data_IF_638131981985
#
_entry.id   IF_638131981985
#
_cell.length_a   1.000
_cell.length_b   1.000
_cell.length_c   1.000
_cell.angle_alpha   90.00
_cell.angle_beta   90.00
_cell.angle_gamma   90.00
#
_symmetry.space_group_name_H-M   'P 1'
#
loop_
_entity.id
_entity.type
_entity.pdbx_description
1 polymer ?
#
# COMPACT_ATOMS: atom_id res chain seq x y z
N UNK A 1 -27.56 29.33 -6.50
CA UNK A 1 -27.19 28.61 -6.93
C UNK A 1 -26.77 27.68 -8.21
N UNK A 2 -26.89 28.46 -9.18
CA UNK A 2 -26.29 28.32 -10.51
C UNK A 2 -24.44 28.27 -10.26
N UNK A 3 -24.01 29.01 -9.57
CA UNK A 3 -22.42 29.52 -9.36
C UNK A 3 -22.52 28.05 -8.74
N UNK A 4 -22.60 27.36 -7.69
CA UNK A 4 -22.36 26.37 -6.75
C UNK A 4 -22.30 24.96 -7.87
N UNK A 5 -23.59 24.99 -8.69
CA UNK A 5 -23.41 23.60 -9.44
C UNK A 5 -22.40 23.44 -10.70
N UNK A 6 -21.98 24.86 -10.67
CA UNK A 6 -20.79 25.25 -12.11
C UNK A 6 -19.75 24.75 -11.16
N UNK A 7 -19.37 25.43 -10.15
CA UNK A 7 -18.15 24.97 -8.95
C UNK A 7 -18.18 23.35 -9.30
N UNK A 8 -19.00 22.52 -8.69
CA UNK A 8 -18.78 21.02 -8.65
C UNK A 8 -19.18 20.17 -10.13
N UNK A 9 -19.33 20.82 -11.26
CA UNK A 9 -19.07 20.23 -12.46
C UNK A 9 -17.65 20.57 -12.25
N UNK A 10 -17.08 22.05 -12.43
CA UNK A 10 -15.96 22.42 -12.57
C UNK A 10 -14.59 21.40 -11.59
N UNK A 11 -15.35 21.00 -10.79
CA UNK A 11 -14.48 20.57 -9.73
C UNK A 11 -14.02 18.95 -10.32
N UNK A 12 -15.50 18.00 -10.40
CA UNK A 12 -16.05 17.04 -11.18
C UNK A 12 -14.86 16.89 -12.64
N UNK A 13 -14.85 17.64 -13.15
CA UNK A 13 -13.79 17.90 -14.54
C UNK A 13 -12.49 18.06 -14.33
N UNK A 14 -12.27 18.63 -13.34
CA UNK A 14 -10.80 18.77 -12.89
C UNK A 14 -9.98 17.90 -12.86
N UNK A 15 -9.29 17.55 -13.92
CA UNK A 15 -8.32 16.46 -13.85
C UNK A 15 -7.20 16.44 -12.67
N UNK A 16 -7.61 16.23 -11.52
CA UNK A 16 -6.21 15.89 -10.55
C UNK A 16 -4.98 15.54 -11.17
N UNK A 17 -3.90 16.42 -11.10
CA UNK A 17 -2.45 16.35 -11.78
C UNK A 17 -1.50 14.82 -10.80
N UNK A 18 -2.85 14.00 -9.81
CA UNK A 18 -2.06 12.77 -9.08
C UNK A 18 -1.76 12.27 -10.42
N UNK A 19 -0.54 11.96 -10.14
CA UNK A 19 0.64 10.69 -10.94
C UNK A 19 -0.27 9.41 -10.83
N UNK A 20 -0.91 8.89 -12.16
CA UNK A 20 -1.70 7.65 -12.67
C UNK A 20 -0.85 6.39 -11.94
N UNK A 21 -1.64 5.18 -11.06
CA UNK A 21 -1.18 4.34 -10.76
C UNK A 21 -0.57 3.10 -11.95
N UNK A 22 0.52 3.76 -12.71
CA UNK A 22 0.55 3.07 -14.01
C UNK A 22 0.69 1.56 -13.86
N UNK A 23 1.61 1.06 -12.89
CA UNK A 23 2.17 -0.35 -12.36
C UNK A 23 0.67 -1.29 -11.79
N UNK A 24 -0.39 -0.66 -11.32
CA UNK A 24 -1.36 -1.41 -10.45
C UNK A 24 -2.35 -1.24 -12.27
N UNK A 25 -2.50 -0.91 -12.66
CA UNK A 25 -3.08 -0.86 -14.09
C UNK A 25 -2.33 -1.83 -14.77
N UNK A 26 -1.34 -1.60 -15.28
CA UNK A 26 -0.56 -2.95 -16.04
C UNK A 26 -1.06 -4.30 -15.25
N UNK A 27 -0.77 -4.18 -14.02
CA UNK A 27 -0.76 -5.41 -13.59
C UNK A 27 -2.19 -5.85 -13.40
N UNK A 28 -3.32 -5.36 -13.47
CA UNK A 28 -4.50 -5.34 -13.31
C UNK A 28 -4.82 -5.92 -14.59
N UNK A 29 -4.31 -5.28 -15.89
CA UNK A 29 -4.62 -5.88 -17.18
C UNK A 29 -3.87 -6.91 -17.78
N UNK A 30 -2.80 -7.25 -17.00
CA UNK A 30 -2.13 -8.28 -17.28
C UNK A 30 -3.49 -9.75 -16.65
N UNK A 31 -3.49 -9.88 -15.67
CA UNK A 31 -4.02 -10.33 -14.56
C UNK A 31 -5.37 -11.09 -15.39
N UNK A 32 -6.11 -10.27 -16.07
CA UNK A 32 -6.94 -10.56 -16.62
C UNK A 32 -7.01 -10.78 -18.13
N UNK A 33 -6.37 -10.66 -19.07
CA UNK A 33 -5.40 -10.58 -20.32
C UNK A 33 -4.72 -11.77 -20.59
N UNK A 34 -4.08 -12.37 -19.83
CA UNK A 34 -3.39 -13.19 -19.55
C UNK A 34 -4.36 -14.75 -19.66
N UNK A 35 -5.04 -14.81 -18.80
CA UNK A 35 -6.16 -15.92 -18.55
C UNK A 35 -7.03 -16.27 -19.82
N UNK A 36 -7.29 -14.73 -20.43
CA UNK A 36 -8.27 -14.72 -21.83
C UNK A 36 -7.32 -14.87 -23.19
N UNK A 37 -6.45 -14.69 -23.56
CA UNK A 37 -5.03 -15.15 -24.47
C UNK A 37 -4.75 -16.40 -24.09
N UNK A 38 -4.67 -16.89 -23.14
CA UNK A 38 -4.12 -18.22 -23.21
C UNK A 38 -5.61 -19.49 -23.46
N UNK A 39 -6.78 -18.57 -23.13
CA UNK A 39 -7.87 -19.88 -23.71
C UNK A 39 -8.18 -19.60 -25.24
N UNK A 40 -7.96 -18.06 -25.15
CA UNK A 40 -7.81 -17.59 -27.16
C UNK A 40 -6.72 -18.94 -27.78
N UNK A 41 -5.78 -19.13 -27.29
CA UNK A 41 -4.74 -19.63 -27.80
C UNK A 41 -4.58 -21.22 -27.92
N UNK A 42 -5.64 -22.24 -27.09
CA UNK A 42 -6.09 -23.39 -26.79
C UNK A 42 -7.43 -23.50 -27.30
N UNK A 43 -7.93 -22.38 -27.82
CA UNK A 43 -8.95 -22.65 -29.22
C UNK A 43 -10.49 -22.78 -28.35
N UNK A 44 -10.33 -22.53 -26.62
CA UNK A 44 -11.26 -22.53 -25.41
C UNK A 44 -11.52 -20.91 -24.82
N UNK A 45 -11.71 -19.90 -26.12
CA UNK A 45 -12.02 -18.83 -25.37
C UNK A 45 -13.05 -18.60 -24.18
N UNK A 46 -13.78 -19.23 -24.28
CA UNK A 46 -14.69 -19.44 -22.86
C UNK A 46 -14.34 -19.60 -21.66
N UNK A 47 -12.97 -21.07 -21.91
CA UNK A 47 -12.56 -21.13 -20.35
C UNK A 47 -11.21 -19.78 -19.90
N UNK A 48 -11.06 -19.21 -20.66
CA UNK A 48 -10.23 -17.78 -20.71
C UNK A 48 -10.64 -16.76 -20.05
N UNK A 49 -12.16 -16.61 -20.61
CA UNK A 49 -13.08 -15.69 -20.00
C UNK A 49 -13.50 -15.88 -18.17
N UNK A 50 -13.77 -17.14 -18.43
CA UNK A 50 -14.15 -17.83 -16.71
C UNK A 50 -12.79 -17.20 -16.44
N UNK A 51 -11.88 -17.46 -16.30
CA UNK A 51 -10.39 -17.90 -15.46
C UNK A 51 -10.07 -16.24 -15.64
N UNK A 52 -10.31 -15.61 -16.35
CA UNK A 52 -10.33 -13.98 -16.30
C UNK A 52 -11.03 -13.41 -15.71
N UNK A 53 -11.81 -13.53 -14.95
CA UNK A 53 -13.12 -12.74 -13.78
C UNK A 53 -12.10 -13.33 -12.44
N UNK A 54 -11.03 -14.51 -12.41
CA UNK A 54 -10.31 -14.39 -10.63
C UNK A 54 -9.14 -13.31 -11.13
N UNK A 55 -9.20 -12.76 -12.35
CA UNK A 55 -8.08 -11.05 -12.94
C UNK A 55 -8.30 -10.16 -11.65
N UNK A 56 -9.66 -9.92 -11.33
CA UNK A 56 -10.07 -9.05 -10.68
C UNK A 56 -9.85 -9.21 -9.01
N UNK A 57 -9.40 -9.93 -8.46
CA UNK A 57 -8.02 -9.98 -7.44
C UNK A 57 -7.34 -9.12 -7.28
N UNK A 58 -6.36 -9.28 -8.13
CA UNK A 58 -5.47 -8.09 -8.57
C UNK A 58 -5.92 -6.97 -7.83
N UNK A 59 -7.19 -5.64 -8.06
CA UNK A 59 -7.75 -5.08 -8.21
C UNK A 59 -7.71 -4.34 -6.46
N UNK A 60 -7.56 -4.95 -5.73
CA UNK A 60 -7.28 -5.27 -4.08
C UNK A 60 -5.49 -5.10 -3.99
N UNK A 61 -5.03 -5.63 -5.24
CA UNK A 61 -3.64 -5.18 -4.40
C UNK A 61 -3.02 -3.77 -4.49
N UNK A 62 -3.19 -3.53 -3.10
CA UNK A 62 -2.81 -1.95 -2.91
C UNK A 62 -1.11 -1.50 -1.93
N UNK A 63 -0.86 -0.98 -2.09
CA UNK A 63 0.86 -0.24 -1.38
C UNK A 63 0.40 -0.95 -0.18
N UNK A 64 0.89 -2.06 0.07
CA UNK A 64 0.51 -2.77 1.79
C UNK A 64 2.31 -3.43 1.56
N UNK A 65 3.16 -3.41 3.03
CA UNK A 65 3.83 -4.67 3.01
C UNK A 65 3.47 -5.60 2.48
N UNK A 66 4.71 -6.61 1.91
CA UNK A 66 3.81 -8.10 0.73
C UNK A 66 3.90 -9.09 1.77
N UNK A 67 3.77 -9.32 3.13
CA UNK A 67 3.52 -10.24 4.03
C UNK A 67 1.80 -9.63 4.42
N UNK A 68 1.14 -8.75 4.17
CA UNK A 68 0.35 -8.04 4.71
C UNK A 68 -0.76 -7.82 3.92
N UNK A 69 -0.11 -7.71 2.37
CA UNK A 69 -0.47 -7.95 0.87
C UNK A 69 -1.03 -9.23 0.51
N UNK A 70 0.12 -10.02 0.44
CA UNK A 70 -0.41 -11.62 0.27
C UNK A 70 -1.54 -12.03 1.32
N UNK A 71 -1.81 -12.14 2.03
CA UNK A 71 -3.08 -12.01 3.41
C UNK A 71 -4.33 -11.56 2.56
N UNK A 72 -3.81 -10.46 2.65
CA UNK A 72 -5.11 -9.39 1.81
C UNK A 72 -5.85 -10.18 0.60
N UNK A 73 -4.66 -10.15 -0.49
CA UNK A 73 -5.14 -10.91 -1.58
C UNK A 73 -5.84 -11.96 -1.64
N UNK A 74 -5.08 -13.02 -0.82
CA UNK A 74 -5.66 -14.62 -0.47
C UNK A 74 -6.83 -14.36 0.14
N UNK A 75 -7.15 -13.49 1.35
CA UNK A 75 -8.63 -13.54 1.54
C UNK A 75 -9.73 -13.20 0.04
N UNK A 76 -9.62 -12.17 -0.61
CA UNK A 76 -9.81 -11.61 -1.78
C UNK A 76 -10.04 -12.55 -3.09
N UNK A 77 -9.20 -13.36 -2.95
CA UNK A 77 -9.03 -13.75 -4.01
C UNK A 77 -9.97 -15.41 -3.58
N UNK A 78 -10.29 -15.53 -2.35
CA UNK A 78 -10.89 -17.22 -2.05
C UNK A 78 -12.24 -16.89 -1.82
N UNK A 79 -12.53 -15.21 -1.27
CA UNK A 79 -14.17 -14.57 -1.27
C UNK A 79 -14.14 -14.67 -2.61
N UNK A 80 -13.97 -14.61 -3.95
CA UNK A 80 -13.83 -14.25 -5.09
C UNK A 80 -14.70 -15.81 -6.22
N UNK A 81 -14.00 -16.74 -5.45
CA UNK A 81 -13.68 -17.89 -5.89
C UNK A 81 -14.95 -18.51 -5.34
N UNK A 82 -15.15 -18.38 -3.86
CA UNK A 82 -16.48 -18.75 -3.39
C UNK A 82 -17.89 -18.17 -3.74
N UNK A 83 -17.54 -16.59 -3.94
CA UNK A 83 -18.74 -16.03 -4.51
C UNK A 83 -19.07 -16.39 -6.33
N UNK A 84 -17.99 -16.60 -6.69
CA UNK A 84 -18.18 -17.53 -8.12
C UNK A 84 -18.85 -18.86 -8.05
N UNK A 85 -18.46 -20.06 -6.88
CA UNK A 85 -19.12 -21.29 -6.57
C UNK A 85 -20.29 -20.73 -6.57
N UNK A 86 -20.93 -19.85 -5.50
CA UNK A 86 -22.30 -19.56 -5.03
C UNK A 86 -23.16 -19.18 -6.67
N UNK A 87 -22.99 -18.42 -7.46
CA UNK A 87 -23.34 -18.14 -8.44
C UNK A 87 -23.71 -19.02 -8.82
N UNK A 88 -22.65 -20.08 -9.56
CA UNK A 88 -22.95 -21.06 -10.58
C UNK A 88 -23.94 -21.98 -9.95
N UNK A 89 -23.84 -22.45 -8.77
CA UNK A 89 -24.78 -23.26 -7.87
C UNK A 89 -26.20 -22.90 -7.73
N UNK A 90 -26.18 -21.20 -7.90
CA UNK A 90 -27.60 -20.69 -7.72
C UNK A 90 -28.45 -20.29 -8.68
N UNK A 91 -27.74 -20.45 -10.01
CA UNK A 91 -27.88 -20.19 -11.33
C UNK A 91 -29.50 -20.60 -11.48
N UNK A 92 -30.22 -22.01 -10.93
CA UNK A 92 -31.42 -21.91 -11.59
C UNK A 92 -32.54 -21.58 -10.28
N UNK A 93 -31.90 -20.84 -9.32
CA UNK A 93 -32.81 -20.72 -8.36
C UNK A 93 -33.00 -18.76 -8.16
N UNK A 94 -33.61 -17.78 -9.29
CA UNK A 94 -33.46 -16.56 -9.48
C UNK A 94 -33.87 -15.82 -7.86
N UNK A 95 -34.96 -16.45 -7.16
CA UNK A 95 -34.94 -16.18 -5.62
C UNK A 95 -33.74 -16.20 -4.40
N UNK A 96 -33.03 -17.30 -4.84
CA UNK A 96 -32.16 -17.56 -4.09
C UNK A 96 -30.28 -16.47 -4.20
N UNK A 97 -30.67 -16.37 -5.66
CA UNK A 97 -29.52 -15.80 -6.22
C UNK A 97 -29.92 -14.08 -5.85
N UNK A 98 -31.01 -13.70 -5.95
CA UNK A 98 -31.28 -12.25 -5.64
C UNK A 98 -31.23 -12.24 -3.89
N UNK A 99 -31.36 -13.29 -3.19
CA UNK A 99 -30.81 -13.53 -1.27
C UNK A 99 -29.27 -13.29 -1.20
N UNK A 100 -28.92 -14.38 -1.96
CA UNK A 100 -27.09 -14.54 -1.57
C UNK A 100 -26.73 -13.26 -1.96
N UNK A 101 -26.76 -12.76 -3.56
CA UNK A 101 -26.62 -11.57 -4.01
C UNK A 101 -26.55 -10.07 -2.98
N UNK A 102 -27.51 -10.04 -2.25
CA UNK A 102 -27.44 -9.06 -1.21
C UNK A 102 -26.70 -9.50 -0.26
N UNK A 103 -26.51 -10.96 0.76
CA UNK A 103 -25.64 -11.34 1.70
C UNK A 103 -24.04 -10.92 0.81
N UNK A 104 -23.48 -11.60 -0.09
CA UNK A 104 -22.34 -11.09 -0.17
C UNK A 104 -21.96 -9.64 -0.10
N UNK A 105 -23.17 -8.78 -0.81
CA UNK A 105 -23.00 -7.19 -0.99
C UNK A 105 -23.05 -7.04 0.49
N UNK A 106 -23.66 -7.27 1.60
CA UNK A 106 -23.92 -6.50 2.74
C UNK A 106 -22.93 -6.83 4.04
N UNK A 107 -22.46 -7.85 3.65
CA UNK A 107 -21.30 -8.75 4.42
C UNK A 107 -19.86 -8.32 4.05
N UNK A 108 -19.34 -8.10 2.94
CA UNK A 108 -18.31 -7.55 2.05
C UNK A 108 -18.35 -6.37 2.44
N UNK A 109 -19.07 -5.26 2.30
CA UNK A 109 -19.95 -4.16 2.23
C UNK A 109 -19.43 -4.05 3.74
N UNK A 110 -20.01 -4.37 4.84
CA UNK A 110 -19.48 -3.99 6.33
C UNK A 110 -17.77 -4.60 6.41
N UNK A 111 -17.39 -5.18 6.25
CA UNK A 111 -15.95 -5.51 6.12
C UNK A 111 -15.03 -4.62 5.99
N UNK A 112 -15.39 -4.07 4.15
CA UNK A 112 -14.78 -2.86 3.93
C UNK A 112 -14.76 -1.56 4.88
N UNK A 113 -15.80 -1.69 5.36
CA UNK A 113 -16.34 -0.42 6.11
C UNK A 113 -15.39 -0.81 7.63
N UNK A 114 -15.50 -1.61 8.27
CA UNK A 114 -15.16 -2.04 9.66
C UNK A 114 -13.62 -2.31 9.34
N UNK A 115 -13.24 -2.37 8.22
CA UNK A 115 -11.51 -2.39 8.34
C UNK A 115 -10.96 -1.45 7.88
N UNK A 116 -11.65 -0.43 7.07
CA UNK A 116 -11.17 0.88 6.41
C UNK A 116 -10.46 0.48 5.31
N UNK A 117 -10.63 -0.40 4.57
CA UNK A 117 -9.79 -1.09 3.46
C UNK A 117 -10.06 0.23 1.98
N UNK A 118 -9.16 0.29 1.75
CA UNK A 118 -8.93 1.16 0.38
C UNK A 118 -9.33 0.15 -0.24
N UNK A 119 -10.33 0.41 -1.14
CA UNK A 119 -10.70 -1.15 -2.74
C UNK A 119 -12.28 -0.02 -3.06
N UNK A 120 -12.09 -1.18 -3.89
CA UNK A 120 -13.60 -0.70 -4.66
C UNK A 120 -14.54 -1.41 -4.23
N UNK A 121 -14.43 -1.56 -2.78
CA UNK A 121 -15.35 -2.51 -2.24
C UNK A 121 -16.00 -3.81 -2.47
N UNK A 122 -17.29 -3.82 -2.00
CA UNK A 122 -18.13 -5.18 -2.47
C UNK A 122 -18.22 -5.33 -4.20
N UNK A 123 -18.26 -4.38 -4.70
CA UNK A 123 -18.62 -4.53 -6.05
C UNK A 123 -17.92 -5.41 -6.81
N UNK A 124 -16.84 -5.71 -6.73
CA UNK A 124 -16.73 -6.97 -7.95
C UNK A 124 -17.05 -8.02 -7.57
N UNK A 125 -16.91 -8.56 -6.00
CA UNK A 125 -17.72 -9.88 -5.50
C UNK A 125 -19.05 -10.18 -6.35
N UNK A 126 -20.10 -9.07 -5.87
CA UNK A 126 -21.34 -9.24 -6.49
C UNK A 126 -21.19 -9.27 -7.92
N UNK A 127 -20.16 -8.61 -8.59
CA UNK A 127 -20.43 -8.71 -10.08
C UNK A 127 -20.04 -10.08 -10.28
N UNK A 128 -18.47 -10.55 -9.68
CA UNK A 128 -18.77 -11.71 -10.37
C UNK A 128 -19.32 -13.20 -9.81
N UNK A 129 -20.22 -12.72 -8.93
CA UNK A 129 -21.94 -13.84 -8.52
C UNK A 129 -22.91 -13.46 -9.67
N UNK A 130 -23.05 -12.73 -9.75
CA UNK A 130 -24.30 -12.48 -10.99
C UNK A 130 -23.61 -12.75 -12.31
N UNK A 131 -22.36 -12.87 -12.68
CA UNK A 131 -21.89 -12.94 -13.95
C UNK A 131 -21.75 -14.63 -14.08
N UNK A 132 -21.42 -15.51 -12.73
CA UNK A 132 -21.59 -16.63 -12.69
C UNK A 132 -22.96 -17.17 -12.72
N UNK A 133 -23.86 -16.65 -11.95
CA UNK A 133 -25.08 -17.14 -11.85
C UNK A 133 -26.42 -17.08 -12.77
N UNK A 134 -25.27 -16.00 -13.74
CA UNK A 134 -26.41 -16.19 -15.19
C UNK A 134 -25.97 -16.69 -16.52
N UNK A 135 -24.48 -17.62 -16.23
CA UNK A 135 -24.11 -18.47 -16.73
C UNK A 135 -25.22 -20.05 -16.80
N UNK A 136 -24.94 -20.30 -18.25
CA UNK A 136 -26.52 -21.77 -17.81
C UNK A 136 -26.20 -22.66 -16.91
N UNK A 137 -27.09 -23.28 -16.48
CA UNK A 137 -27.30 -24.29 -15.70
C UNK A 137 -26.30 -25.26 -15.35
N UNK A 138 -25.49 -25.84 -15.02
CA UNK A 138 -24.42 -27.23 -14.58
C UNK A 138 -24.42 -27.56 -13.30
N UNK A 139 -24.77 -28.77 -13.22
CA UNK A 139 -24.42 -29.71 -12.03
C UNK A 139 -23.53 -29.31 -11.27
N UNK A 140 -23.28 -29.82 -9.44
CA UNK A 140 -22.07 -29.29 -9.26
C UNK A 140 -20.71 -29.79 -9.58
N UNK A 141 -20.84 -30.95 -10.89
CA UNK A 141 -19.05 -30.78 -11.11
C UNK A 141 -18.55 -29.60 -12.36
N UNK A 142 -19.88 -29.49 -13.08
CA UNK A 142 -20.11 -27.86 -13.35
C UNK A 142 -19.25 -26.98 -13.14
N UNK A 143 -19.75 -26.12 -12.02
CA UNK A 143 -19.87 -25.65 -11.09
C UNK A 143 -18.67 -25.46 -10.66
N UNK A 144 -18.19 -26.49 -9.63
CA UNK A 144 -16.62 -26.87 -9.67
C UNK A 144 -15.22 -26.08 -10.80
N UNK A 145 -16.15 -26.97 -12.19
CA UNK A 145 -15.50 -26.50 -13.11
C UNK A 145 -14.84 -25.19 -12.82
N UNK A 146 -15.79 -24.65 -13.36
CA UNK A 146 -16.16 -22.72 -13.50
C UNK A 146 -15.02 -22.41 -12.22
N UNK A 147 -15.54 -22.74 -10.76
CA UNK A 147 -14.72 -22.24 -10.01
C UNK A 147 -13.46 -22.14 -9.89
N UNK A 148 -13.25 -23.71 -10.20
CA UNK A 148 -11.79 -23.95 -10.83
C UNK A 148 -10.87 -22.83 -11.49
N UNK A 149 -11.02 -22.93 -12.56
CA UNK A 149 -10.76 -21.73 -13.74
C UNK A 149 -10.58 -20.83 -12.98
N UNK A 150 -11.78 -19.64 -12.21
CA UNK A 150 -11.75 -18.44 -11.78
C UNK A 150 -10.38 -18.52 -10.66
N UNK A 151 -10.23 -19.80 -10.03
CA UNK A 151 -9.77 -20.16 -8.38
C UNK A 151 -7.89 -19.98 -9.54
N UNK A 152 -7.80 -20.30 -10.32
CA UNK A 152 -6.41 -20.30 -11.90
C UNK A 152 -6.27 -18.68 -11.59
N UNK A 153 -7.44 -17.83 -12.04
CA UNK A 153 -6.71 -16.90 -12.52
C UNK A 153 -6.61 -15.49 -11.09
N UNK A 154 -7.26 -16.20 -10.19
CA UNK A 154 -7.13 -15.51 -8.76
C UNK A 154 -5.89 -15.63 -8.27
N UNK A 155 -5.49 -17.00 -8.14
CA UNK A 155 -3.80 -17.33 -8.34
C UNK A 155 -2.55 -17.08 -9.06
N UNK A 156 -2.84 -16.51 -10.42
CA UNK A 156 -2.31 -15.48 -11.16
C UNK A 156 -2.34 -14.41 -10.67
N UNK A 157 -3.40 -14.08 -10.49
CA UNK A 157 -3.40 -12.13 -9.97
C UNK A 157 -2.31 -12.19 -8.93
N UNK A 158 -2.62 -13.38 -7.70
CA UNK A 158 -2.02 -13.22 -6.12
C UNK A 158 -0.21 -13.45 -6.85
N UNK A 159 0.34 -14.00 -8.11
CA UNK A 159 1.66 -14.24 -8.10
C UNK A 159 2.30 -12.53 -8.89
N UNK A 160 1.18 -11.92 -9.56
CA UNK A 160 1.57 -10.84 -10.46
C UNK A 160 1.57 -9.96 -9.28
N UNK A 161 0.77 -9.95 -8.39
CA UNK A 161 0.69 -9.01 -7.51
C UNK A 161 1.96 -9.39 -6.10
N UNK A 162 2.88 -10.36 -5.99
CA UNK A 162 3.73 -11.05 -5.23
C UNK A 162 4.69 -10.91 -6.31
N UNK A 163 4.99 -10.47 -7.25
CA UNK A 163 6.30 -10.22 -8.34
C UNK A 163 7.34 -9.60 -7.57
N UNK A 164 6.74 -8.34 -7.62
CA UNK A 164 7.47 -7.45 -6.39
C UNK A 164 8.42 -8.12 -5.40
N UNK A 165 7.68 -9.01 -5.07
CA UNK A 165 8.49 -8.92 -3.37
C UNK A 165 10.32 -9.95 -3.99
N UNK A 166 9.99 -10.40 -5.17
CA UNK A 166 11.36 -10.97 -5.52
C UNK A 166 12.43 -9.88 -5.74
N UNK A 167 11.79 -9.17 -6.45
CA UNK A 167 12.92 -7.85 -6.72
C UNK A 167 13.38 -7.08 -5.80
N UNK A 168 12.36 -6.61 -4.90
CA UNK A 168 12.50 -5.43 -3.98
C UNK A 168 11.47 -5.59 -2.50
N UNK A 169 11.68 -6.64 -1.69
CA UNK A 169 10.87 -7.04 -0.60
C UNK A 169 10.47 -5.64 0.18
N UNK A 170 11.24 -5.02 0.46
CA UNK A 170 11.18 -3.85 1.24
C UNK A 170 10.59 -2.36 0.82
N UNK A 171 10.17 -2.42 -0.59
CA UNK A 171 9.71 -1.32 -1.36
C UNK A 171 8.74 -0.60 -0.83
N UNK A 172 7.63 -1.30 -0.36
CA UNK A 172 6.45 -0.22 0.33
C UNK A 172 7.12 0.59 1.41
N UNK A 173 7.90 -0.54 2.24
CA UNK A 173 8.59 0.42 3.72
C UNK A 173 8.74 1.63 3.24
N UNK A 174 10.03 1.64 2.18
CA UNK A 174 11.42 2.37 2.07
C UNK A 174 10.33 3.46 1.19
N UNK A 175 9.48 3.17 0.39
CA UNK A 175 8.55 4.44 -0.08
C UNK A 175 7.58 5.12 0.89
N UNK A 176 7.47 4.78 1.99
CA UNK A 176 6.78 4.95 3.15
C UNK A 176 7.58 5.90 3.97
N UNK A 177 8.94 5.56 4.10
CA UNK A 177 9.48 6.51 4.34
C UNK A 177 10.27 7.41 3.80
N UNK A 178 10.41 7.48 2.72
CA UNK A 178 10.97 8.41 2.11
C UNK A 178 9.91 9.84 1.93
N UNK A 179 8.67 9.27 1.84
CA UNK A 179 7.63 10.23 1.95
C UNK A 179 7.60 10.77 3.80
N UNK A 180 7.73 10.48 4.42
CA UNK A 180 8.18 10.85 5.55
C UNK A 180 9.34 11.92 5.45
N UNK A 181 10.30 11.10 5.15
CA UNK A 181 11.44 12.01 4.96
C UNK A 181 11.35 13.18 4.22
N UNK A 182 10.54 13.53 3.30
CA UNK A 182 10.41 14.49 1.90
C UNK A 182 9.24 15.34 2.79
N UNK A 183 8.87 14.76 3.86
CA UNK A 183 7.69 15.77 4.84
C UNK A 183 8.01 16.52 5.79
N UNK A 184 9.53 15.33 6.39
CA UNK A 184 10.78 16.29 7.25
C UNK A 184 11.50 17.31 6.58
N UNK A 185 11.82 17.63 5.55
CA UNK A 185 12.60 18.10 4.56
C UNK A 185 11.25 19.66 4.40
N UNK A 186 10.29 19.23 4.12
CA UNK A 186 9.61 20.03 3.90
C UNK A 186 9.05 20.87 5.38
N UNK A 187 9.03 20.66 6.16
CA UNK A 187 9.25 21.08 7.77
C UNK A 187 10.29 21.60 7.87
N UNK A 188 11.62 21.00 7.96
CA UNK A 188 12.70 21.98 8.06
C UNK A 188 12.84 23.36 7.25
N UNK A 189 12.33 23.47 5.82
CA UNK A 189 12.25 24.20 5.00
C UNK A 189 11.15 25.41 5.71
N UNK A 190 10.27 24.83 6.59
CA UNK A 190 9.36 25.88 6.93
C UNK A 190 9.50 26.38 8.00
N UNK A 191 10.62 26.01 8.92
CA UNK A 191 10.89 26.75 10.25
C UNK A 191 11.28 28.13 9.66
N UNK A 192 10.60 29.14 11.09
CA UNK A 192 10.96 30.78 10.75
C UNK A 192 9.52 31.20 9.74
N UNK A 193 8.57 30.15 8.88
CA UNK A 193 7.69 30.72 8.24
C UNK A 193 6.06 30.30 8.95
N UNK A 194 5.57 31.23 8.48
CA UNK A 194 3.68 30.60 8.88
C UNK A 194 3.52 29.13 8.49
N UNK A 195 4.21 28.67 7.63
CA UNK A 195 3.49 27.31 7.01
C UNK A 195 3.88 26.14 7.46
N UNK A 196 5.13 26.68 8.87
CA UNK A 196 5.28 25.63 9.92
C UNK A 196 4.21 24.90 10.77
N UNK A 197 3.25 25.32 10.94
CA UNK A 197 2.50 24.90 11.53
C UNK A 197 1.44 23.78 11.04
N UNK A 198 1.21 24.09 9.58
CA UNK A 198 0.45 23.54 8.52
C UNK A 198 1.15 21.91 8.13
N UNK A 199 2.56 22.35 7.71
CA UNK A 199 3.57 20.86 7.83
C UNK A 199 3.93 20.22 8.85
N UNK A 200 3.93 20.91 10.25
CA UNK A 200 4.26 20.27 11.30
C UNK A 200 2.93 18.79 11.29
N UNK A 201 1.86 19.38 11.01
CA UNK A 201 0.78 17.92 11.23
C UNK A 201 1.15 17.06 9.89
N UNK A 202 1.32 17.50 8.82
CA UNK A 202 1.95 16.61 7.66
C UNK A 202 2.91 15.57 7.59
N UNK A 203 4.29 15.93 9.01
CA UNK A 203 5.01 15.67 9.19
C UNK A 203 4.60 14.25 9.90
N UNK A 204 3.88 14.96 11.07
CA UNK A 204 3.25 13.88 11.94
C UNK A 204 2.44 12.66 11.32
N UNK A 205 1.62 13.19 10.43
CA UNK A 205 1.04 12.26 10.06
C UNK A 205 2.12 11.13 8.71
N UNK A 206 2.72 11.87 8.69
CA UNK A 206 3.64 10.75 7.43
C UNK A 206 4.55 9.75 8.74
N UNK A 207 5.09 10.11 9.70
CA UNK A 207 5.86 9.17 10.28
C UNK A 207 4.84 8.53 11.30
N UNK A 208 3.46 8.70 11.58
CA UNK A 208 2.65 7.80 11.76
C UNK A 208 2.34 6.74 10.60
N UNK A 209 2.20 6.92 9.87
CA UNK A 209 1.80 6.37 8.40
C UNK A 209 3.37 5.17 8.18
N UNK A 210 4.65 5.65 8.54
CA UNK A 210 5.84 4.54 8.45
C UNK A 210 5.51 3.61 9.36
N UNK A 211 5.15 4.39 10.78
CA UNK A 211 5.06 2.94 11.91
C UNK A 211 4.33 2.16 11.70
N UNK A 212 2.86 2.58 11.49
CA UNK A 212 1.77 1.74 11.13
C UNK A 212 2.42 0.64 9.82
N UNK A 213 3.16 1.36 8.96
CA UNK A 213 4.19 0.34 7.36
C UNK A 213 4.87 -0.57 8.17
N UNK A 214 5.80 -0.63 8.60
CA UNK A 214 6.87 -1.30 9.49
C UNK A 214 6.08 -2.12 10.66
N UNK A 215 5.44 -1.38 11.31
CA UNK A 215 4.43 -2.68 11.93
C UNK A 215 4.05 -4.06 11.68
N UNK A 216 3.07 -3.34 9.86
CA UNK A 216 2.75 -4.51 9.20
C UNK A 216 3.45 -5.20 8.29
N UNK A 217 4.64 -4.56 8.20
CA UNK A 217 5.73 -5.39 7.47
C UNK A 217 6.75 -6.16 8.18
N UNK A 218 6.65 -6.43 9.56
CA UNK A 218 7.81 -7.24 10.30
C UNK A 218 7.12 -9.31 10.19
N UNK A 219 8.23 -9.53 9.50
CA UNK A 219 8.22 -10.34 9.65
C UNK A 219 7.95 -11.71 10.40
N UNK A 220 7.53 -12.71 11.37
CA UNK A 220 7.76 -13.24 12.27
C UNK A 220 9.08 -13.64 12.80
N UNK A 221 10.10 -14.25 11.49
CA UNK A 221 11.77 -14.18 11.74
C UNK A 221 12.49 -13.37 11.46
N UNK A 222 13.55 -13.60 11.81
CA UNK A 222 14.22 -12.76 12.18
C UNK A 222 13.92 -11.59 11.29
N UNK A 223 14.97 -10.26 12.01
CA UNK A 223 14.42 -8.81 11.29
C UNK A 223 14.95 -8.88 9.76
N UNK A 224 15.19 -8.74 8.52
CA UNK A 224 16.76 -8.22 7.32
C UNK A 224 16.96 -7.23 7.98
N UNK A 225 18.43 -7.10 7.47
CA UNK A 225 19.33 -6.08 7.76
C UNK A 225 18.74 -4.85 6.99
N UNK A 226 17.95 -4.69 6.34
CA UNK A 226 17.48 -3.48 5.90
C UNK A 226 16.23 -3.32 6.23
N UNK A 227 15.02 -4.08 7.19
CA UNK A 227 14.20 -3.51 7.57
C UNK A 227 14.53 -3.14 9.19
N UNK A 228 16.07 -3.37 9.52
CA UNK A 228 16.28 -2.85 11.04
C UNK A 228 16.89 -1.38 11.07
N UNK A 229 17.85 -1.40 10.10
CA UNK A 229 17.83 -0.09 9.46
C UNK A 229 16.73 0.68 9.36
N UNK A 230 15.61 0.62 8.35
CA UNK A 230 14.36 1.45 8.43
C UNK A 230 13.81 1.50 9.39
N UNK A 231 13.82 0.97 10.15
CA UNK A 231 13.50 0.46 11.46
C UNK A 231 13.93 2.12 12.87
N UNK A 232 15.10 1.89 12.23
CA UNK A 232 16.33 3.17 13.60
C UNK A 232 16.25 4.35 12.53
N UNK A 233 16.09 4.64 11.40
CA UNK A 233 15.82 5.68 10.70
C UNK A 233 14.19 6.20 10.48
N UNK A 234 13.51 5.58 11.27
CA UNK A 234 12.07 6.17 11.28
C UNK A 234 11.91 6.77 13.05
N UNK A 235 13.19 5.85 13.90
CA UNK A 235 13.12 6.07 15.27
C UNK A 235 13.85 7.87 15.23
N UNK A 236 14.83 8.05 14.26
CA UNK A 236 15.71 8.72 14.50
C UNK A 236 15.29 10.06 13.76
N UNK A 237 14.51 9.93 12.84
CA UNK A 237 13.49 10.57 11.93
C UNK A 237 12.26 11.19 13.11
N UNK A 238 11.72 10.64 13.72
CA UNK A 238 10.63 10.78 14.64
C UNK A 238 11.27 11.96 15.58
N UNK A 239 12.22 11.45 16.45
CA UNK A 239 12.87 12.01 17.25
C UNK A 239 13.48 13.81 16.61
N UNK A 240 14.10 13.83 15.16
CA UNK A 240 14.33 15.08 15.08
C UNK A 240 12.82 15.75 14.25
N UNK A 241 12.01 15.15 14.30
CA UNK A 241 10.39 15.75 13.79
C UNK A 241 10.15 16.29 15.25
N UNK A 242 10.42 14.92 16.49
CA UNK A 242 9.89 16.19 17.76
C UNK A 242 10.86 17.50 18.22
N UNK A 243 11.75 17.22 18.12
CA UNK A 243 12.82 18.07 18.47
C UNK A 243 12.44 19.83 17.66
N UNK A 244 12.53 19.70 16.17
CA UNK A 244 11.84 20.55 15.88
C UNK A 244 10.79 21.51 16.44
N UNK A 245 9.92 21.01 15.94
CA UNK A 245 8.31 20.75 17.13
C UNK A 245 8.25 21.69 18.50
N UNK A 246 9.41 21.04 19.22
CA UNK A 246 9.23 21.40 20.91
C UNK A 246 10.39 22.63 20.64
N UNK A 247 11.45 22.75 19.45
CA UNK A 247 12.27 23.92 19.76
C UNK A 247 12.34 25.03 19.00
N UNK A 248 11.80 24.62 17.78
CA UNK A 248 11.67 25.83 16.53
C UNK A 248 10.21 26.73 16.69
N UNK A 249 8.80 26.50 16.96
CA UNK A 249 7.68 26.12 16.62
C UNK A 249 7.29 28.12 17.13
N UNK A 250 8.02 28.82 17.98
CA UNK A 250 7.61 30.26 17.84
C UNK A 250 9.01 31.00 17.24
N UNK A 251 10.00 30.26 16.87
CA UNK A 251 11.38 30.64 16.37
C UNK A 251 11.44 31.75 14.63
N UNK A 252 11.38 32.51 14.76
CA UNK A 252 11.31 33.27 13.46
C UNK A 252 12.33 33.40 12.45
N UNK A 253 13.33 32.65 13.25
CA UNK A 253 14.53 32.19 11.91
C UNK A 253 14.47 31.11 11.25
N UNK A 254 14.97 31.01 10.10
CA UNK A 254 15.04 30.02 8.90
C UNK A 254 16.16 28.76 9.40
N UNK A 255 16.07 27.66 9.30
CA UNK A 255 17.31 26.66 9.09
C UNK A 255 18.21 27.42 8.02
N UNK A 256 19.17 26.81 8.68
CA UNK A 256 20.60 26.43 7.59
C UNK A 256 20.32 25.44 6.05
N UNK A 257 20.61 25.99 4.90
CA UNK A 257 19.88 25.01 3.99
C UNK A 257 20.81 23.93 4.26
N UNK A 258 22.10 23.61 4.82
CA UNK A 258 22.85 22.61 5.08
C UNK A 258 22.01 21.49 5.58
N UNK A 259 21.26 21.68 6.65
CA UNK A 259 19.99 20.36 7.12
C UNK A 259 18.93 20.06 6.20
N UNK A 260 18.78 20.88 5.34
CA UNK A 260 17.57 20.20 4.30
C UNK A 260 18.43 19.61 3.35
N UNK A 261 19.84 19.58 3.11
CA UNK A 261 20.84 18.74 2.09
C UNK A 261 20.79 17.45 3.11
N UNK A 262 21.24 17.71 3.90
CA UNK A 262 21.73 16.24 4.90
C UNK A 262 20.17 15.34 4.12
N UNK A 263 19.13 15.61 5.14
CA UNK A 263 17.64 14.97 4.96
C UNK A 263 17.61 14.53 3.32
N UNK A 264 18.20 15.79 2.42
CA UNK A 264 17.69 14.98 1.03
C UNK A 264 18.78 13.71 0.64
N UNK A 265 20.25 13.71 1.12
CA UNK A 265 21.24 12.45 1.32
C UNK A 265 20.25 11.60 1.57
N UNK A 266 19.89 11.69 2.90
CA UNK A 266 19.59 10.33 3.67
C UNK A 266 18.06 10.00 2.60
N UNK A 267 17.25 10.49 1.65
CA UNK A 267 15.86 10.37 1.04
C UNK A 267 16.97 9.60 -0.59
N UNK A 268 17.96 9.76 -0.45
CA UNK A 268 19.06 9.40 -1.84
C UNK A 268 19.42 8.21 -1.84
N UNK A 269 19.48 8.03 -0.01
CA UNK A 269 19.69 6.78 -0.05
C UNK A 269 19.30 5.16 0.24
N UNK A 270 17.66 5.73 0.80
CA UNK A 270 16.78 4.89 0.72
C UNK A 270 16.20 4.89 -0.77
N UNK A 271 16.25 5.85 -1.63
CA UNK A 271 15.95 5.31 -2.78
C UNK A 271 16.73 4.50 -3.47
N UNK A 272 17.99 4.17 -3.30
CA UNK A 272 18.81 3.34 -3.51
C UNK A 272 19.06 1.51 -2.89
N UNK A 273 17.62 1.44 -1.75
CA UNK A 273 17.61 0.67 -0.67
C UNK A 273 19.03 0.33 -0.30
N UNK A 274 19.57 1.52 0.66
CA UNK A 274 20.75 1.34 1.47
C UNK A 274 21.63 0.63 0.57
N UNK A 275 21.28 0.53 -0.55
CA UNK A 275 22.95 -0.20 -0.72
C UNK A 275 24.27 0.12 -1.18
N UNK A 276 24.19 1.59 -1.20
CA UNK A 276 24.79 2.36 -1.78
C UNK A 276 26.17 3.07 -0.14
N UNK A 277 26.66 3.13 -0.67
CA UNK A 277 27.92 3.70 0.99
C UNK A 277 28.21 5.10 0.44
N UNK A 278 27.37 5.93 0.31
CA UNK A 278 28.03 7.79 -0.10
C UNK A 278 28.28 8.07 1.15
N UNK A 279 29.60 8.40 1.05
CA UNK A 279 29.74 9.89 2.63
C UNK A 279 29.09 10.41 2.81
N UNK A 280 28.46 9.86 4.05
CA UNK A 280 27.12 11.36 4.86
C UNK A 280 28.31 11.86 5.38
N UNK A 281 28.65 13.56 4.97
CA UNK A 281 29.52 14.45 5.58
C UNK A 281 27.82 15.46 7.07
N UNK A 282 28.13 15.29 8.12
CA UNK A 282 27.26 15.85 9.06
C UNK A 282 27.87 17.59 8.82
N UNK A 283 26.82 18.72 8.25
CA UNK A 283 26.79 19.93 8.49
C UNK A 283 27.03 20.46 9.71
N UNK A 284 28.07 21.10 9.87
CA UNK A 284 28.13 21.42 11.19
C UNK A 284 27.50 22.67 11.23
N UNK A 285 26.36 22.47 12.41
CA UNK A 285 25.16 23.91 12.61
C UNK A 285 25.46 24.14 13.67
N UNK A 286 24.75 25.89 14.08
CA UNK A 286 24.59 26.34 15.35
C UNK A 286 24.46 25.50 16.64
N UNK A 287 23.46 24.77 16.31
CA UNK A 287 22.82 23.65 16.51
C UNK A 287 23.54 22.38 17.49
N UNK A 288 23.83 22.43 18.34
CA UNK A 288 24.90 21.07 18.52
C UNK A 288 23.52 19.85 18.53
N UNK A 289 22.38 19.82 19.20
CA UNK A 289 21.75 19.12 19.18
C UNK A 289 20.93 18.88 17.94
N UNK A 290 20.68 19.49 17.00
CA UNK A 290 20.72 19.05 15.55
C UNK A 290 21.37 18.37 15.37
N UNK A 291 22.84 18.76 15.57
CA UNK A 291 24.35 18.08 14.65
C UNK A 291 23.66 16.63 15.62
N UNK A 292 23.64 16.13 16.62
CA UNK A 292 23.35 15.06 17.11
C UNK A 292 22.05 14.13 16.35
N UNK A 293 21.00 14.53 16.03
CA UNK A 293 19.96 14.20 15.68
C UNK A 293 20.63 13.73 13.68
N UNK A 294 21.29 14.22 13.12
CA UNK A 294 21.86 13.84 11.96
C UNK A 294 23.35 12.92 12.24
N UNK A 295 23.94 13.00 13.14
CA UNK A 295 24.99 11.72 13.72
C UNK A 295 24.13 10.41 13.62
N UNK A 296 23.02 10.29 14.65
CA UNK A 296 22.33 9.57 14.66
C UNK A 296 21.30 9.09 13.56
N UNK A 297 20.39 9.83 12.42
CA UNK A 297 20.83 9.17 11.38
C UNK A 297 21.59 8.33 10.71
N UNK A 298 22.90 9.15 10.41
CA UNK A 298 23.98 8.51 10.13
C UNK A 298 24.41 7.07 10.61
N UNK A 299 24.17 7.07 10.98
CA UNK A 299 24.45 5.85 12.14
C UNK A 299 23.75 4.42 12.23
N UNK A 300 22.31 5.09 12.04
CA UNK A 300 21.45 4.04 11.55
C UNK A 300 21.39 3.98 10.09
N UNK A 301 21.88 5.23 8.94
CA UNK A 301 22.32 4.29 8.34
C UNK A 301 23.08 3.18 7.51
N UNK A 302 24.34 3.08 8.77
CA UNK A 302 25.56 2.63 7.99
C UNK A 302 26.42 1.61 8.69
N UNK A 303 25.71 1.48 10.68
CA UNK A 303 26.95 0.84 11.53
C UNK A 303 26.00 -0.42 11.00
N UNK A 304 26.99 -1.30 11.59
CA UNK A 304 26.88 -2.73 11.76
C UNK A 304 25.24 -2.97 12.65
N UNK A 305 24.44 -3.49 11.92
CA UNK A 305 23.29 -3.94 13.01
C UNK A 305 23.84 -4.48 14.57
N UNK A 306 24.66 -5.30 14.26
CA UNK A 306 25.32 -5.62 16.13
C UNK A 306 25.91 -4.41 16.66
N UNK A 307 26.14 -3.01 15.98
CA UNK A 307 26.36 -2.31 16.97
C UNK A 307 25.10 -1.17 17.12
N UNK A 308 24.25 -1.32 16.27
CA UNK A 308 22.75 -0.42 16.60
C UNK A 308 21.98 -1.18 18.13
N UNK A 309 21.80 -0.45 18.69
CA UNK A 309 20.82 -0.85 20.04
C UNK A 309 19.56 -1.43 19.26
N UNK A 310 19.45 -2.68 20.18
CA UNK A 310 18.29 -3.73 19.94
C UNK A 310 16.97 -3.16 20.22
N UNK A 311 15.60 -2.83 19.06
CA UNK A 311 14.31 -2.26 19.22
C UNK A 311 13.38 -3.31 19.48
N UNK A 312 12.76 -3.79 20.32
CA UNK A 312 11.53 -4.37 19.81
C UNK A 312 10.38 -3.53 19.69
N UNK A 313 9.60 -3.67 18.91
CA UNK A 313 8.00 -3.40 18.66
C UNK A 313 7.47 -3.58 19.73
N UNK A 314 6.61 -3.60 20.69
CA UNK A 314 5.81 -3.63 21.35
C UNK A 314 4.70 -3.98 20.42
N UNK A 315 4.39 -5.49 20.18
CA UNK A 315 2.77 -5.65 19.50
C UNK A 315 2.12 -5.00 20.35
N UNK A 316 1.43 -4.14 20.09
CA UNK A 316 0.44 -3.36 20.62
C UNK A 316 -0.96 -4.11 19.53
N UNK A 317 -1.15 -5.22 19.80
CA UNK A 317 -2.54 -5.79 19.14
C UNK A 317 -3.46 -6.27 20.36
N UNK A 318 -3.76 -4.90 20.45
CA UNK A 318 -5.56 -4.82 21.43
C UNK A 318 -5.97 -4.68 20.16
N UNK A 319 -6.89 -6.34 19.70
CA UNK A 319 -8.10 -6.40 18.57
C UNK A 319 -9.45 -5.98 19.36
#
# INVERSE_FOLDING_TARGET
MKEKVWSMLREAIAVNERSFPWERAVGAGLSMALPIFIGLWLGQLQYGLIAGLGGFTYLYAFRLPYAHLSKRIFFVGASIVLASFLGSISSPYPVAVAIIMGLISAVMLFIFNALKFIGPSSIFFVLIFALTADMPEVGLSGALFRTGLVALGATLSWTIAMSGFLINPHRPEIQTLRRAYRQLMKLTESVGTPHFQHDKYLAMAAFKEVEETLMAGELPWSPSETYTHLLHLTLEGNEYLLYLVNRYTDEKEALPKEAMLFLEKVDQELKHNLKTVTELNIPTLPDQKLTRHFEKMKVALKHPIHDLKPITLERRYTV
#
